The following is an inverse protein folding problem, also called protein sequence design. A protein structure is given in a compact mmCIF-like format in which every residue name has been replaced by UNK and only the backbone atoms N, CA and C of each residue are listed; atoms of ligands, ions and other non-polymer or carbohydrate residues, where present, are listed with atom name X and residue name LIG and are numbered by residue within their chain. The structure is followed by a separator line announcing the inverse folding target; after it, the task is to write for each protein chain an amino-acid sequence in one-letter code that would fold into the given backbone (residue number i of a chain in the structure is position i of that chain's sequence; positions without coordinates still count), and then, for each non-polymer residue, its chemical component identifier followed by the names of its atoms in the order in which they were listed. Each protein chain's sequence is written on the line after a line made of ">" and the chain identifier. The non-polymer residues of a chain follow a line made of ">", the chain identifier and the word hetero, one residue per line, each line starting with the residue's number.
data_IF_431844898271
#
_entry.id   IF_431844898271
#
_cell.length_a   1.000
_cell.length_b   1.000
_cell.length_c   1.000
_cell.angle_alpha   90.00
_cell.angle_beta   90.00
_cell.angle_gamma   90.00
#
_symmetry.space_group_name_H-M   'P 1'
#
loop_
_entity.id
_entity.type
_entity.pdbx_description
1 polymer ?
#
# COMPACT_ATOMS: atom_id res chain seq x y z
N UNK A 1 -36.08 -5.99 -13.47
CA UNK A 1 -36.08 -4.89 -14.15
C UNK A 1 -34.95 -4.18 -14.19
N UNK A 2 -34.64 -4.39 -15.65
CA UNK A 2 -32.80 -3.63 -15.79
C UNK A 2 -33.17 -2.20 -16.02
N UNK A 3 -33.17 -1.05 -14.57
CA UNK A 3 -32.80 0.10 -14.67
C UNK A 3 -31.82 0.32 -16.08
N UNK A 4 -32.38 1.03 -16.66
CA UNK A 4 -31.43 2.03 -17.66
C UNK A 4 -30.73 3.23 -16.97
N UNK A 5 -29.05 3.06 -17.13
CA UNK A 5 -28.81 4.27 -16.60
C UNK A 5 -28.95 5.10 -17.08
N UNK A 6 -28.71 6.56 -16.53
CA UNK A 6 -29.09 7.87 -17.08
C UNK A 6 -27.69 8.14 -17.54
N UNK A 7 -28.11 9.30 -19.03
CA UNK A 7 -26.92 9.38 -19.51
C UNK A 7 -25.53 9.80 -18.50
N UNK A 8 -25.87 10.97 -17.44
CA UNK A 8 -24.43 11.16 -16.33
C UNK A 8 -24.00 9.90 -15.59
N UNK A 9 -25.09 9.04 -15.73
CA UNK A 9 -24.71 7.46 -14.73
C UNK A 9 -23.52 6.79 -15.44
N UNK A 10 -24.24 6.56 -16.92
CA UNK A 10 -23.09 6.14 -18.12
C UNK A 10 -22.08 6.86 -18.52
N UNK A 11 -21.90 8.60 -17.93
CA UNK A 11 -20.62 9.22 -18.56
C UNK A 11 -19.58 9.09 -17.28
N UNK A 12 -20.29 8.78 -15.96
CA UNK A 12 -19.30 8.64 -14.99
C UNK A 12 -18.94 6.77 -15.18
N UNK A 13 -19.40 5.90 -15.55
CA UNK A 13 -18.98 4.73 -15.80
C UNK A 13 -17.63 4.71 -16.34
N UNK A 14 -17.42 5.67 -17.53
CA UNK A 14 -16.53 5.35 -18.52
C UNK A 14 -15.40 5.82 -17.80
N UNK A 15 -15.38 6.82 -17.19
CA UNK A 15 -14.58 7.84 -15.81
C UNK A 15 -13.49 7.18 -15.22
N UNK A 16 -14.07 6.24 -14.92
CA UNK A 16 -13.17 5.14 -14.09
C UNK A 16 -12.35 3.90 -14.87
N UNK A 17 -12.77 3.61 -15.72
CA UNK A 17 -12.36 2.60 -16.61
C UNK A 17 -10.58 2.64 -16.32
N UNK A 18 -10.10 1.55 -16.01
CA UNK A 18 -8.43 0.70 -16.12
C UNK A 18 -8.96 -0.63 -17.28
N UNK A 19 -8.75 0.08 -18.32
CA UNK A 19 -8.41 -0.97 -19.61
C UNK A 19 -7.84 -2.67 -18.87
N UNK A 20 -6.59 -2.36 -18.83
CA UNK A 20 -5.27 -3.56 -18.51
C UNK A 20 -5.46 -3.87 -16.87
N UNK A 21 -7.23 -4.18 -16.35
CA UNK A 21 -7.09 -4.62 -15.41
C UNK A 21 -6.34 -6.26 -15.10
N UNK A 22 -6.53 -6.61 -16.19
CA UNK A 22 -6.53 -7.93 -16.68
C UNK A 22 -4.80 -8.30 -16.20
N UNK A 23 -3.87 -7.34 -16.38
CA UNK A 23 -2.29 -8.13 -16.12
C UNK A 23 -2.26 -7.81 -14.82
N UNK A 24 -2.69 -7.63 -13.68
CA UNK A 24 -3.28 -7.05 -12.24
C UNK A 24 -4.50 -7.70 -11.87
N UNK A 25 -5.73 -8.61 -11.87
CA UNK A 25 -6.79 -8.88 -11.64
C UNK A 25 -7.34 -8.64 -10.30
N UNK A 26 -6.98 -7.83 -9.61
CA UNK A 26 -7.45 -7.49 -8.44
C UNK A 26 -8.33 -6.31 -7.96
N UNK A 27 -9.00 -6.55 -7.08
CA UNK A 27 -10.12 -5.81 -6.81
C UNK A 27 -9.78 -3.93 -6.84
N UNK A 28 -10.42 -3.12 -7.39
CA UNK A 28 -12.24 -2.92 -8.22
C UNK A 28 -11.74 -3.33 -9.90
N UNK A 29 -10.94 -4.22 -9.93
CA UNK A 29 -10.45 -4.70 -11.44
C UNK A 29 -10.65 -3.46 -12.56
N UNK A 30 -11.94 -3.45 -13.50
CA UNK A 30 -11.67 -1.97 -14.41
C UNK A 30 -12.33 -0.80 -13.38
N UNK A 31 -12.88 -0.94 -12.56
CA UNK A 31 -13.41 0.32 -11.98
C UNK A 31 -12.58 0.75 -10.91
N UNK A 32 -11.83 1.58 -11.13
CA UNK A 32 -10.75 2.08 -10.23
C UNK A 32 -11.39 3.77 -9.93
N UNK A 33 -11.59 4.09 -9.08
CA UNK A 33 -12.40 5.78 -8.29
C UNK A 33 -11.20 6.34 -8.02
N UNK A 34 -10.67 7.26 -7.92
CA UNK A 34 -9.70 8.65 -7.42
C UNK A 34 -10.32 9.29 -6.45
N UNK A 35 -9.73 9.31 -5.15
CA UNK A 35 -10.27 10.55 -4.51
C UNK A 35 -8.79 12.00 -4.29
N UNK A 36 -8.44 12.71 -4.99
CA UNK A 36 -7.91 13.62 -4.35
C UNK A 36 -7.83 14.23 -3.63
N UNK A 37 -6.81 14.64 -2.86
CA UNK A 37 -6.48 15.10 -1.19
C UNK A 37 -5.26 16.08 -1.51
N UNK A 38 -5.73 17.35 -0.82
CA UNK A 38 -4.55 18.21 -0.69
C UNK A 38 -3.63 18.06 1.00
N UNK A 39 -2.62 17.55 0.67
CA UNK A 39 -1.69 17.33 1.91
C UNK A 39 -0.92 18.41 2.31
N UNK A 40 -0.40 19.52 1.65
CA UNK A 40 0.37 20.71 1.69
C UNK A 40 -0.09 21.53 0.37
N UNK A 41 -1.20 22.81 1.11
CA UNK A 41 -1.71 23.31 0.43
C UNK A 41 -0.49 24.04 -0.97
N UNK A 42 -1.04 24.21 -2.00
CA UNK A 42 -0.64 24.38 -3.00
C UNK A 42 0.78 23.85 -3.66
N UNK A 43 0.97 22.74 -2.81
CA UNK A 43 2.34 21.76 -3.06
C UNK A 43 2.40 20.43 -3.16
N UNK A 44 1.60 19.80 -2.48
CA UNK A 44 1.71 18.39 -2.05
C UNK A 44 -0.23 17.79 -1.92
N UNK A 45 -0.13 17.00 -2.81
CA UNK A 45 -1.37 16.16 -3.14
C UNK A 45 -1.78 14.83 -3.00
N UNK A 46 -2.69 13.82 -2.85
CA UNK A 46 -2.47 12.49 -2.81
C UNK A 46 -3.65 12.20 -3.70
N UNK A 47 -3.76 10.84 -4.62
CA UNK A 47 -4.36 10.39 -5.63
C UNK A 47 -4.67 8.93 -4.78
N UNK A 48 -5.84 8.70 -4.48
CA UNK A 48 -6.06 7.30 -3.82
C UNK A 48 -6.85 6.74 -4.36
N UNK A 49 -6.58 5.44 -4.96
CA UNK A 49 -7.60 4.65 -5.40
C UNK A 49 -7.53 3.07 -4.43
N UNK A 50 -8.52 2.32 -5.07
CA UNK A 50 -8.33 1.02 -4.54
C UNK A 50 -7.87 0.01 -4.66
N UNK A 51 -7.10 -1.36 -3.84
CA UNK A 51 -6.71 -2.23 -4.58
C UNK A 51 -7.13 -3.23 -3.33
N UNK A 52 -7.23 -4.76 -3.73
CA UNK A 52 -7.42 -5.78 -2.71
C UNK A 52 -7.91 -7.04 -3.45
N UNK A 53 -7.88 -7.90 -2.53
CA UNK A 53 -8.38 -9.36 -2.96
C UNK A 53 -9.07 -10.27 -1.70
N UNK A 54 -9.82 -10.98 -3.02
CA UNK A 54 -11.13 -11.47 -1.22
C UNK A 54 -12.08 -10.07 -0.81
N UNK A 55 -12.08 -9.33 -1.21
CA UNK A 55 -12.65 -7.93 -0.43
C UNK A 55 -11.81 -7.46 0.70
N UNK A 56 -10.60 -7.76 0.75
CA UNK A 56 -9.72 -7.37 1.47
C UNK A 56 -9.01 -6.10 1.18
N UNK A 57 -9.76 -5.36 1.12
CA UNK A 57 -9.44 -4.06 0.40
C UNK A 57 -8.51 -3.07 1.15
N UNK A 58 -7.58 -2.43 0.18
CA UNK A 58 -6.40 -1.28 1.14
C UNK A 58 -6.69 -0.16 -0.06
N UNK A 59 -6.08 1.00 0.87
CA UNK A 59 -5.74 1.87 -0.33
C UNK A 59 -4.61 2.15 -0.95
N UNK A 60 -4.44 2.03 -2.75
CA UNK A 60 -3.49 2.51 -3.06
C UNK A 60 -2.71 4.34 -3.65
N UNK A 61 -1.85 4.69 -2.98
CA UNK A 61 -1.68 6.09 -3.64
C UNK A 61 -0.50 6.27 -4.45
N UNK A 62 -1.35 7.22 -5.26
CA UNK A 62 0.01 8.09 -5.78
C UNK A 62 0.41 9.90 -5.12
N UNK A 63 1.26 10.48 -5.08
CA UNK A 63 1.91 11.37 -4.43
C UNK A 63 2.45 12.37 -5.61
N UNK A 64 1.51 13.62 -5.57
CA UNK A 64 2.03 14.89 -6.98
C UNK A 64 2.43 15.59 -5.98
N UNK A 65 3.48 16.29 -6.16
CA UNK A 65 4.39 17.22 -5.70
C UNK A 65 4.90 18.43 -7.06
N UNK A 66 5.04 19.42 -6.51
CA UNK A 66 4.86 20.83 -7.09
C UNK A 66 6.40 21.04 -7.20
N UNK A 67 6.92 21.76 -8.11
CA UNK A 67 8.96 21.80 -8.30
C UNK A 67 9.12 23.09 -8.66
N UNK A 68 10.13 23.29 -7.16
CA UNK A 68 10.45 24.75 -7.59
C UNK A 68 10.81 25.37 -8.74
N UNK A 69 11.55 24.69 -9.47
CA UNK A 69 11.34 24.92 -10.88
C UNK A 69 10.45 24.73 -12.27
N UNK A 70 9.47 25.09 -11.40
CA UNK A 70 8.25 24.92 -12.32
C UNK A 70 7.20 22.80 -12.65
N UNK A 71 6.08 23.04 -13.20
CA UNK A 71 6.00 21.84 -13.34
C UNK A 71 5.55 20.57 -12.43
N UNK A 72 5.50 19.14 -12.41
CA UNK A 72 5.07 18.23 -11.59
C UNK A 72 5.80 17.30 -11.27
N UNK A 73 6.10 16.74 -10.45
CA UNK A 73 7.04 15.10 -9.98
C UNK A 73 5.31 14.56 -9.84
N UNK A 74 5.42 13.15 -10.06
CA UNK A 74 4.76 11.95 -9.58
C UNK A 74 5.23 10.97 -9.11
N UNK A 75 4.96 10.59 -7.64
CA UNK A 75 5.49 9.30 -7.34
C UNK A 75 4.59 8.32 -7.22
N UNK A 76 5.04 6.99 -7.07
CA UNK A 76 4.14 5.83 -6.92
C UNK A 76 2.85 5.75 -8.25
N UNK A 77 2.58 6.18 -9.36
CA UNK A 77 1.88 5.98 -10.02
C UNK A 77 0.40 5.02 -9.83
N UNK A 78 -0.51 5.73 -9.98
CA UNK A 78 -1.91 4.86 -9.54
C UNK A 78 -2.28 4.80 -10.93
N UNK A 79 -3.73 3.89 -11.01
CA UNK A 79 -4.51 3.96 -12.28
C UNK A 79 -4.48 4.69 -12.99
N UNK A 80 -4.28 5.35 -14.36
CA UNK A 80 -4.57 6.30 -14.79
C UNK A 80 -5.88 6.61 -15.82
N UNK A 81 -6.67 6.48 -14.85
CA UNK A 81 -8.39 6.33 -15.02
C UNK A 81 -8.41 7.98 -15.80
N UNK A 82 -9.41 8.03 -16.80
CA UNK A 82 -9.93 9.72 -16.99
C UNK A 82 -9.90 10.53 -15.87
N UNK A 83 -10.87 10.28 -14.79
CA UNK A 83 -11.03 10.75 -13.59
C UNK A 83 -9.44 10.79 -13.07
N UNK A 84 -8.61 9.77 -12.42
CA UNK A 84 -7.19 10.35 -12.41
C UNK A 84 -6.45 11.34 -13.17
N UNK A 85 -6.42 11.24 -14.30
CA UNK A 85 -5.93 12.09 -15.20
C UNK A 85 -6.57 13.36 -15.73
N UNK A 86 -8.02 13.63 -15.52
CA UNK A 86 -8.53 14.52 -15.00
C UNK A 86 -8.30 16.02 -13.97
N UNK A 87 -7.92 14.95 -12.95
CA UNK A 87 -7.35 15.67 -11.32
C UNK A 87 -5.82 16.26 -11.32
N UNK A 88 -5.21 15.61 -12.20
CA UNK A 88 -3.61 16.02 -12.40
C UNK A 88 -3.56 17.28 -13.61
N UNK A 89 -4.34 16.83 -14.36
CA UNK A 89 -4.46 17.98 -15.38
C UNK A 89 -4.96 19.27 -15.07
N UNK A 90 -5.71 19.17 -13.92
CA UNK A 90 -6.02 20.33 -13.30
C UNK A 90 -4.71 21.19 -12.47
N UNK A 91 -3.75 20.50 -11.90
CA UNK A 91 -2.71 20.40 -11.11
C UNK A 91 -1.34 21.00 -12.39
N UNK A 92 -2.12 20.22 -13.47
CA UNK A 92 -1.04 20.76 -14.69
C UNK A 92 -1.04 22.31 -15.36
N UNK A 93 -2.30 23.16 -15.47
CA UNK A 93 -2.73 24.05 -15.47
C UNK A 93 -2.39 24.85 -14.64
N UNK A 94 -2.39 24.64 -13.60
CA UNK A 94 -2.27 25.40 -12.46
C UNK A 94 -0.12 25.98 -12.07
N UNK A 95 0.35 24.77 -12.16
CA UNK A 95 1.79 24.29 -11.88
C UNK A 95 3.23 24.11 -12.81
N UNK A 96 2.56 23.54 -14.11
CA UNK A 96 3.06 23.07 -15.43
C UNK A 96 2.91 21.82 -15.68
N UNK A 97 3.87 21.21 -16.24
CA UNK A 97 3.81 19.96 -17.02
C UNK A 97 4.28 18.78 -15.86
N UNK A 98 4.09 17.58 -16.15
CA UNK A 98 4.74 16.80 -15.28
C UNK A 98 5.94 16.26 -16.32
N UNK A 99 7.28 16.36 -15.02
CA UNK A 99 8.36 16.46 -15.40
C UNK A 99 9.29 15.60 -15.44
N UNK A 100 8.58 14.58 -14.26
CA UNK A 100 9.14 13.27 -13.75
C UNK A 100 8.08 12.59 -13.02
N UNK A 101 8.31 11.38 -13.17
CA UNK A 101 7.34 10.26 -12.93
C UNK A 101 8.25 9.07 -12.25
N UNK A 102 8.23 8.95 -10.83
CA UNK A 102 8.83 7.91 -9.94
C UNK A 102 8.26 6.79 -9.67
N UNK A 103 8.97 5.59 -10.01
CA UNK A 103 8.49 4.35 -10.16
C UNK A 103 9.65 3.64 -8.39
N UNK A 104 8.80 3.85 -7.36
CA UNK A 104 9.72 3.89 -6.50
C UNK A 104 9.85 2.39 -5.65
N UNK A 105 9.49 1.65 -6.46
CA UNK A 105 9.74 -0.06 -6.05
C UNK A 105 9.79 -0.77 -7.08
N UNK A 106 10.40 -2.68 -6.33
CA UNK A 106 10.36 -3.54 -7.70
C UNK A 106 9.39 -4.18 -6.63
N UNK A 107 8.82 -4.35 -5.50
CA UNK A 107 8.32 -4.97 -4.65
C UNK A 107 6.83 -5.81 -5.07
N UNK A 108 6.08 -5.01 -5.39
CA UNK A 108 4.68 -4.98 -5.64
C UNK A 108 4.07 -4.86 -7.31
N UNK A 109 3.77 -5.60 -8.07
CA UNK A 109 3.38 -5.04 -9.44
C UNK A 109 2.01 -4.96 -9.30
N UNK A 110 1.96 -4.00 -8.23
CA UNK A 110 0.47 -3.57 -8.34
C UNK A 110 1.09 -1.86 -7.97
N UNK A 111 2.44 -1.62 -8.01
CA UNK A 111 2.63 -0.15 -7.83
C UNK A 111 3.49 -0.08 -9.15
N UNK A 112 3.84 -0.51 -10.06
CA UNK A 112 4.65 -0.93 -11.32
C UNK A 112 3.83 -0.90 -12.35
N UNK A 113 2.48 -1.55 -12.24
CA UNK A 113 1.52 -2.35 -14.07
C UNK A 113 0.86 -0.58 -14.07
N UNK A 114 0.51 0.31 -12.96
CA UNK A 114 0.12 1.92 -13.39
C UNK A 114 1.42 2.50 -14.21
N UNK A 115 2.84 1.98 -13.96
CA UNK A 115 3.40 3.36 -14.76
C UNK A 115 3.65 3.26 -16.25
N UNK A 116 3.35 2.35 -16.82
CA UNK A 116 4.25 2.70 -18.43
C UNK A 116 2.49 3.54 -19.02
N UNK A 117 1.45 2.85 -18.52
CA UNK A 117 0.20 3.62 -18.70
C UNK A 117 0.19 5.29 -18.46
N UNK A 118 0.44 5.64 -17.42
CA UNK A 118 0.32 6.90 -16.62
C UNK A 118 1.69 7.64 -17.41
N UNK A 119 3.00 7.47 -17.46
CA UNK A 119 3.73 7.64 -18.47
C UNK A 119 3.36 7.99 -19.53
N UNK A 120 2.26 7.12 -20.68
CA UNK A 120 1.74 7.53 -22.32
C UNK A 120 0.63 9.01 -21.95
N UNK A 121 -0.01 9.31 -20.56
CA UNK A 121 -1.06 10.04 -20.34
C UNK A 121 0.07 11.72 -20.55
N UNK A 122 1.58 11.34 -20.20
CA UNK A 122 2.24 12.42 -20.14
C UNK A 122 3.75 12.35 -20.79
N UNK A 123 3.79 12.64 -22.11
CA UNK A 123 4.69 11.85 -23.20
C UNK A 123 6.26 12.70 -22.90
N UNK A 124 5.84 13.58 -22.37
CA UNK A 124 7.34 15.00 -21.92
C UNK A 124 7.87 14.45 -20.46
N UNK A 125 7.02 14.24 -19.38
CA UNK A 125 7.92 13.35 -18.24
C UNK A 125 8.81 12.34 -18.66
N UNK A 126 10.06 12.83 -18.34
CA UNK A 126 10.72 11.49 -17.93
C UNK A 126 10.62 10.59 -16.55
N UNK A 127 10.58 9.10 -16.69
CA UNK A 127 10.26 8.19 -16.01
C UNK A 127 11.42 7.63 -14.87
N UNK A 128 11.26 7.99 -14.01
CA UNK A 128 13.04 7.73 -13.27
C UNK A 128 12.28 6.08 -12.08
N UNK A 129 12.54 4.93 -12.93
CA UNK A 129 12.57 3.93 -11.63
C UNK A 129 13.80 3.23 -10.87
N UNK A 130 12.81 2.68 -9.39
CA UNK A 130 13.97 2.26 -8.82
C UNK A 130 14.70 1.16 -9.50
N UNK A 131 16.18 0.89 -9.07
CA UNK A 131 17.10 -0.22 -9.46
C UNK A 131 16.47 -1.56 -9.58
N UNK A 132 17.15 -2.42 -10.02
CA UNK A 132 17.06 -3.70 -10.19
C UNK A 132 15.71 -4.53 -10.61
N UNK A 133 14.65 -3.07 -11.74
CA UNK A 133 13.50 -3.68 -12.10
C UNK A 133 13.05 -4.94 -12.67
N UNK A 134 12.09 -6.01 -12.27
CA UNK A 134 12.30 -7.25 -12.93
C UNK A 134 10.57 -7.31 -12.89
N UNK A 135 10.21 -8.45 -13.88
CA UNK A 135 8.81 -9.13 -14.20
C UNK A 135 8.97 -10.44 -13.70
N UNK A 136 7.67 -10.98 -13.61
CA UNK A 136 6.87 -12.31 -13.66
C UNK A 136 5.73 -12.55 -14.44
N UNK A 137 5.63 -13.48 -14.94
CA UNK A 137 6.59 -15.20 -14.83
C UNK A 137 8.12 -14.74 -15.49
N UNK A 138 8.35 -14.16 -16.53
CA UNK A 138 9.49 -13.58 -17.32
C UNK A 138 9.88 -12.67 -16.86
N UNK A 139 11.34 -12.63 -16.39
CA UNK A 139 12.24 -11.08 -16.70
C UNK A 139 12.21 -10.58 -18.11
N UNK A 140 10.79 -9.49 -18.46
CA UNK A 140 11.07 -8.48 -19.67
C UNK A 140 11.62 -7.52 -19.42
N UNK A 141 11.72 -7.06 -20.54
CA UNK A 141 12.59 -5.58 -20.50
C UNK A 141 11.27 -4.68 -20.00
N UNK A 142 11.74 -3.48 -19.67
CA UNK A 142 11.22 -2.51 -19.08
C UNK A 142 10.29 -1.86 -20.58
N UNK A 143 10.53 -2.07 -21.63
CA UNK A 143 10.44 -1.85 -23.09
C UNK A 143 8.77 -2.63 -23.27
N UNK A 144 9.04 -3.77 -23.02
CA UNK A 144 7.74 -4.56 -23.18
C UNK A 144 6.53 -4.86 -21.71
N UNK A 145 6.92 -3.82 -21.16
CA UNK A 145 5.87 -3.77 -19.97
C UNK A 145 5.63 -2.21 -19.91
N UNK A 146 5.74 -1.91 -21.20
CA UNK A 146 5.31 -0.74 -21.95
C UNK A 146 5.73 0.80 -21.04
N UNK A 147 7.30 0.35 -20.45
CA UNK A 147 7.63 2.08 -19.87
C UNK A 147 8.90 2.58 -21.04
N UNK A 148 8.11 3.60 -21.60
CA UNK A 148 9.26 4.44 -22.96
C UNK A 148 10.77 4.27 -22.58
N UNK A 149 11.26 3.94 -23.76
CA UNK A 149 12.41 3.55 -24.00
C UNK A 149 13.79 4.74 -23.65
N UNK A 150 13.31 5.64 -24.38
CA UNK A 150 14.00 6.76 -24.85
C UNK A 150 14.19 8.06 -23.59
N UNK A 151 13.50 8.21 -22.59
CA UNK A 151 13.20 8.65 -21.54
C UNK A 151 12.87 8.06 -19.45
N UNK A 152 13.30 6.37 -20.10
CA UNK A 152 13.23 5.79 -18.87
C UNK A 152 14.81 5.48 -17.99
N UNK A 153 14.94 6.04 -16.99
CA UNK A 153 16.19 5.95 -15.99
C UNK A 153 16.20 5.34 -14.55
N UNK A 154 17.29 4.17 -14.67
CA UNK A 154 17.45 4.41 -13.37
C UNK A 154 17.44 5.03 -12.47
N UNK A 155 17.11 5.30 -11.43
CA UNK A 155 17.29 6.24 -10.03
C UNK A 155 18.90 5.64 -9.73
N UNK A 156 19.49 6.83 -9.79
CA UNK A 156 21.10 6.99 -9.37
C UNK A 156 21.20 6.58 -7.78
N UNK A 157 22.52 5.61 -7.22
CA UNK A 157 22.63 5.92 -5.96
C UNK A 157 23.10 6.94 -5.09
N UNK A 158 23.35 8.03 -5.79
CA UNK A 158 23.66 8.90 -5.33
C UNK A 158 22.09 9.82 -6.00
N UNK A 159 21.55 10.11 -5.12
CA UNK A 159 20.49 11.37 -5.34
C UNK A 159 20.50 12.81 -5.36
N UNK A 160 22.15 13.47 -5.40
CA UNK A 160 22.48 14.24 -5.77
C UNK A 160 22.24 14.40 -7.43
N UNK A 161 22.47 13.17 -8.52
CA UNK A 161 22.76 13.26 -9.28
C UNK A 161 21.62 13.27 -10.35
N UNK A 162 20.62 13.53 -9.40
CA UNK A 162 19.05 13.65 -10.34
C UNK A 162 18.74 15.28 -10.71
N UNK A 163 17.93 14.90 -11.77
CA UNK A 163 17.28 16.69 -12.00
C UNK A 163 16.70 17.42 -10.98
N UNK A 164 16.55 16.81 -9.85
CA UNK A 164 15.26 17.10 -8.84
C UNK A 164 15.83 17.34 -7.55
N UNK A 165 17.62 16.91 -7.71
CA UNK A 165 17.71 17.09 -6.09
C UNK A 165 17.96 18.81 -5.47
N UNK A 166 17.82 19.54 -5.95
CA UNK A 166 17.70 20.68 -5.36
C UNK A 166 16.29 20.77 -4.27
N UNK A 167 15.53 19.83 -4.74
CA UNK A 167 14.08 19.64 -3.81
C UNK A 167 14.03 18.36 -3.01
N UNK A 168 14.62 17.53 -3.27
CA UNK A 168 14.46 15.88 -2.79
C UNK A 168 15.87 15.20 -2.23
N UNK A 169 15.99 14.58 -1.62
CA UNK A 169 17.36 13.78 -0.83
C UNK A 169 16.05 12.12 -1.34
N UNK A 170 16.74 11.08 -1.80
CA UNK A 170 16.46 9.50 -1.23
C UNK A 170 17.28 8.66 -0.89
N UNK A 171 16.81 7.45 -0.54
CA UNK A 171 17.47 6.53 0.03
C UNK A 171 16.73 5.09 -0.79
N UNK A 172 17.73 4.36 -0.98
CA UNK A 172 17.44 2.91 -1.46
C UNK A 172 17.51 2.15 -0.75
N UNK A 173 16.14 1.54 0.03
CA UNK A 173 16.46 0.19 0.26
C UNK A 173 16.44 -1.46 -0.52
N UNK A 174 17.64 -1.85 -0.60
CA UNK A 174 17.70 -3.29 -1.14
C UNK A 174 18.52 -3.07 -2.28
N UNK A 175 19.23 -4.01 -3.15
CA UNK A 175 18.04 -4.86 -3.32
C UNK A 175 17.86 -6.16 -2.32
N UNK A 176 16.73 -6.38 -1.10
CA UNK A 176 16.71 -7.73 -0.62
C UNK A 176 16.47 -8.80 -1.42
N UNK A 177 17.03 -10.38 -1.72
CA UNK A 177 17.06 -11.39 -2.81
C UNK A 177 15.36 -11.96 -1.70
N UNK A 178 14.91 -12.75 -2.35
CA UNK A 178 13.39 -13.21 -1.98
C UNK A 178 13.24 -14.39 -3.04
N UNK A 179 14.54 -14.91 -3.62
CA UNK A 179 14.43 -16.18 -4.45
C UNK A 179 13.81 -15.73 -5.38
N UNK A 180 12.81 -16.12 -6.06
CA UNK A 180 12.20 -15.55 -7.38
C UNK A 180 11.98 -14.08 -7.45
N UNK A 181 11.98 -13.59 -6.39
CA UNK A 181 11.48 -12.11 -6.45
C UNK A 181 12.39 -11.08 -5.96
N UNK A 182 12.73 -9.67 -5.71
CA UNK A 182 13.56 -9.03 -5.05
C UNK A 182 12.62 -8.38 -4.12
N UNK A 183 13.04 -7.10 -3.60
CA UNK A 183 12.23 -6.46 -2.77
C UNK A 183 13.22 -5.02 -2.62
N UNK A 184 12.57 -3.83 -2.72
CA UNK A 184 12.85 -2.94 -3.40
C UNK A 184 12.40 -1.41 -2.66
N UNK A 185 12.82 -0.51 -2.42
CA UNK A 185 11.56 0.53 -1.39
C UNK A 185 12.69 1.73 -2.02
N UNK A 186 12.23 2.83 -2.50
CA UNK A 186 12.96 4.40 -2.11
C UNK A 186 11.84 5.04 -1.67
N UNK A 187 12.32 5.61 -0.51
CA UNK A 187 12.12 6.53 0.20
C UNK A 187 12.67 7.99 -0.13
N UNK A 188 11.62 9.08 -0.30
CA UNK A 188 11.53 10.20 -0.97
C UNK A 188 11.57 11.39 0.10
N UNK A 189 12.43 12.83 0.73
CA UNK A 189 12.32 13.23 1.64
C UNK A 189 12.18 14.91 0.47
N UNK A 190 11.05 15.31 0.77
CA UNK A 190 11.04 16.45 0.11
C UNK A 190 11.21 17.49 1.45
N UNK A 191 12.09 18.64 1.10
CA UNK A 191 13.09 19.30 1.79
C UNK A 191 12.23 20.84 2.24
N UNK A 192 11.41 20.99 1.57
CA UNK A 192 10.61 22.57 2.15
C UNK A 192 9.65 21.86 2.85
N UNK A 193 9.13 21.17 2.54
CA UNK A 193 7.85 20.56 3.24
C UNK A 193 7.58 20.03 4.40
N UNK A 194 9.23 19.20 4.23
CA UNK A 194 9.33 18.16 5.61
C UNK A 194 8.76 16.76 5.35
N UNK A 195 8.33 16.88 4.28
CA UNK A 195 7.58 15.69 3.57
C UNK A 195 8.49 14.68 3.39
N UNK A 196 8.07 13.11 4.06
CA UNK A 196 8.52 11.77 3.28
C UNK A 196 7.23 10.90 2.83
N UNK A 197 8.10 10.49 1.88
CA UNK A 197 7.34 9.91 0.32
C UNK A 197 7.80 8.18 1.11
N UNK A 198 6.78 7.64 1.54
CA UNK A 198 7.04 5.89 1.43
C UNK A 198 6.14 4.88 0.52
N UNK A 199 6.47 3.86 0.29
CA UNK A 199 5.50 2.60 -0.32
C UNK A 199 5.45 1.83 0.49
N UNK A 200 5.72 0.97 1.03
CA UNK A 200 5.28 -0.36 1.81
C UNK A 200 6.04 -0.79 3.26
N UNK A 201 7.10 -0.22 3.38
CA UNK A 201 7.81 -0.39 4.47
C UNK A 201 7.31 0.13 5.70
N UNK A 202 6.77 1.39 5.72
CA UNK A 202 6.21 2.02 6.90
C UNK A 202 4.47 2.12 6.71
N UNK A 203 3.53 1.94 7.70
CA UNK A 203 2.11 1.71 7.49
C UNK A 203 1.78 2.20 9.02
N UNK A 204 0.60 3.53 8.95
CA UNK A 204 -0.22 3.69 10.13
C UNK A 204 -1.90 2.64 9.62
N UNK A 205 -2.31 2.36 10.24
CA UNK A 205 -3.63 2.31 10.83
C UNK A 205 -4.85 2.91 11.47
N UNK A 206 -5.16 3.87 10.54
CA UNK A 206 -6.74 4.30 11.08
C UNK A 206 -8.05 3.82 11.95
N UNK A 207 -8.31 4.30 12.70
CA UNK A 207 -9.51 3.73 13.38
C UNK A 207 -10.95 3.38 12.11
N UNK A 208 -10.98 4.48 11.60
CA UNK A 208 -11.94 4.58 10.38
C UNK A 208 -11.77 3.98 8.78
N UNK A 209 -12.41 3.41 8.35
CA UNK A 209 -12.03 3.60 7.11
C UNK A 209 -11.61 4.55 6.38
N UNK A 210 -10.61 4.64 5.69
CA UNK A 210 -10.20 6.22 4.87
C UNK A 210 -11.25 6.09 3.85
N UNK A 211 -11.21 7.19 3.46
CA UNK A 211 -12.69 7.80 2.15
C UNK A 211 -12.76 7.45 0.91
N UNK A 212 -11.43 6.82 0.50
CA UNK A 212 -11.44 5.96 -0.95
C UNK A 212 -12.16 4.07 -0.79
N UNK A 213 -11.89 3.84 0.59
CA UNK A 213 -12.47 2.53 0.80
C UNK A 213 -14.13 2.83 1.38
N UNK A 214 -14.65 4.08 1.50
CA UNK A 214 -15.85 3.91 1.67
C UNK A 214 -16.85 4.37 0.84
N UNK A 215 -16.37 4.69 -0.54
CA UNK A 215 -17.12 5.51 -1.75
C UNK A 215 -17.64 4.18 -1.93
N UNK A 216 -17.33 2.75 -1.97
CA UNK A 216 -17.80 1.16 -2.39
C UNK A 216 -18.20 0.79 -1.03
N UNK A 217 -18.81 0.43 -0.09
CA UNK A 217 -19.07 -0.26 1.24
C UNK A 217 -19.12 -1.29 0.87
N UNK A 218 -19.69 -2.28 -0.27
CA UNK A 218 -19.91 -3.55 0.07
C UNK A 218 -18.85 -4.27 0.54
N UNK A 219 -17.24 -4.14 -0.09
CA UNK A 219 -15.77 -5.05 1.09
C UNK A 219 -16.22 -4.62 2.51
N UNK A 220 -16.21 -3.64 3.10
CA UNK A 220 -16.37 -3.18 4.33
C UNK A 220 -17.34 -4.44 4.86
N UNK A 221 -18.70 -4.24 4.55
CA UNK A 221 -20.26 -4.67 5.03
C UNK A 221 -19.96 -6.19 5.04
N UNK A 222 -19.33 -6.70 3.65
CA UNK A 222 -19.18 -8.24 4.17
C UNK A 222 -18.04 -8.63 4.88
N UNK A 223 -16.95 -8.09 5.23
CA UNK A 223 -16.32 -7.99 6.13
C UNK A 223 -16.42 -7.83 7.94
N UNK A 224 -17.92 -7.28 7.80
CA UNK A 224 -18.17 -6.93 9.25
C UNK A 224 -19.51 -8.30 9.17
N UNK A 225 -19.78 -8.84 8.68
CA UNK A 225 -20.26 -10.24 8.87
C UNK A 225 -19.97 -11.35 9.94
N UNK A 226 -20.56 -11.68 10.45
CA UNK A 226 -20.49 -12.80 11.54
C UNK A 226 -20.54 -14.10 11.51
N UNK A 227 -21.55 -14.10 10.29
CA UNK A 227 -21.94 -15.55 9.50
C UNK A 227 -22.51 -15.40 7.70
N UNK A 228 -22.50 -16.00 6.94
CA UNK A 228 -23.17 -16.38 5.71
C UNK A 228 -24.07 -15.48 5.42
N UNK A 229 -24.85 -16.23 6.23
CA UNK A 229 -26.19 -15.72 6.76
C UNK A 229 -26.80 -14.02 6.49
N UNK A 230 -25.63 -13.57 7.35
CA UNK A 230 -25.74 -11.97 8.25
C UNK A 230 -25.82 -11.13 6.92
N UNK A 231 -27.13 -10.35 7.11
CA UNK A 231 -27.60 -8.79 6.31
C UNK A 231 -26.69 -8.09 7.27
N UNK A 232 -25.89 -7.14 6.62
CA UNK A 232 -25.33 -6.32 7.35
C UNK A 232 -25.77 -5.02 6.73
N UNK A 233 -26.60 -4.32 7.53
CA UNK A 233 -26.98 -2.73 7.34
C UNK A 233 -25.83 -1.55 6.91
N UNK A 234 -26.02 -1.02 6.07
CA UNK A 234 -25.41 -0.03 6.04
C UNK A 234 -24.81 1.13 7.08
N UNK A 235 -24.32 0.64 8.11
CA UNK A 235 -24.21 1.58 8.86
C UNK A 235 -22.12 2.49 9.51
N UNK A 236 -21.67 3.55 9.70
CA UNK A 236 -20.97 3.91 10.10
C UNK A 236 -20.26 3.16 10.89
N UNK A 237 -20.88 2.24 12.24
CA UNK A 237 -20.50 0.96 13.03
C UNK A 237 -19.66 -0.19 12.06
N UNK A 238 -20.60 -0.85 11.30
CA UNK A 238 -20.92 -1.81 10.70
C UNK A 238 -19.48 -1.33 9.51
N UNK A 239 -19.45 -0.64 8.92
CA UNK A 239 -18.46 -0.13 8.24
C UNK A 239 -16.46 -0.32 8.96
N UNK A 240 -17.15 0.28 10.42
CA UNK A 240 -15.93 0.15 10.83
C UNK A 240 -15.39 -1.20 11.22
N UNK A 241 -16.56 -1.69 11.74
CA UNK A 241 -16.20 -2.99 12.00
C UNK A 241 -15.55 -3.83 10.74
N UNK A 242 -16.14 -4.02 9.48
CA UNK A 242 -15.27 -4.48 8.58
C UNK A 242 -13.99 -3.93 8.14
N UNK A 243 -13.86 -2.66 8.22
CA UNK A 243 -12.14 -1.93 7.67
C UNK A 243 -11.34 -2.69 8.84
N UNK A 244 -11.54 -2.57 10.09
CA UNK A 244 -10.65 -3.16 11.49
C UNK A 244 -10.67 -4.70 10.94
N UNK A 245 -11.35 -5.39 10.54
CA UNK A 245 -11.34 -6.72 10.36
C UNK A 245 -10.56 -6.95 8.94
N UNK A 246 -10.98 -6.03 7.80
CA UNK A 246 -9.85 -6.13 6.85
C UNK A 246 -8.25 -5.80 7.25
N UNK A 247 -8.31 -4.88 7.96
CA UNK A 247 -6.66 -4.95 8.29
C UNK A 247 -5.98 -5.48 9.31
N UNK A 248 -6.69 -6.62 10.01
CA UNK A 248 -6.12 -7.54 10.11
C UNK A 248 -6.12 -8.55 9.31
N UNK A 249 -6.60 -8.69 8.69
CA UNK A 249 -6.67 -9.92 7.69
C UNK A 249 -5.44 -9.28 6.23
N UNK A 250 -5.30 -8.13 6.25
CA UNK A 250 -4.56 -7.48 5.21
C UNK A 250 -2.73 -7.24 5.46
N UNK A 251 -2.77 -7.39 7.14
CA UNK A 251 -1.03 -7.37 7.75
C UNK A 251 -0.95 -8.85 8.61
N UNK A 252 -1.57 -9.47 8.70
CA UNK A 252 -1.12 -10.65 9.15
C UNK A 252 -1.81 -11.99 8.22
N UNK A 253 -2.70 -11.97 7.58
CA UNK A 253 -3.53 -12.64 6.64
C UNK A 253 -4.36 -13.69 7.71
N UNK A 254 -4.00 -14.09 8.77
CA UNK A 254 -4.91 -14.67 9.70
C UNK A 254 -4.63 -14.36 11.11
N UNK A 255 -5.19 -13.75 11.46
CA UNK A 255 -4.79 -12.64 12.73
C UNK A 255 -5.40 -14.14 13.64
N UNK A 256 -5.30 -14.01 15.16
CA UNK A 256 -5.12 -15.09 15.79
C UNK A 256 -6.66 -15.37 16.24
N UNK A 257 -7.52 -13.82 16.10
CA UNK A 257 -9.28 -14.12 16.31
C UNK A 257 -9.33 -14.28 15.18
N UNK A 258 -9.15 -14.71 13.69
CA UNK A 258 -9.28 -15.37 12.74
C UNK A 258 -9.54 -17.09 12.42
N UNK A 259 -10.61 -17.35 12.63
CA UNK A 259 -10.91 -19.02 12.32
C UNK A 259 -11.26 -19.10 10.66
N UNK A 260 -10.64 -20.33 9.88
CA UNK A 260 -10.96 -20.28 8.92
C UNK A 260 -11.33 -21.86 9.20
N UNK A 261 -13.30 -21.60 8.70
CA UNK A 261 -13.89 -22.94 9.09
C UNK A 261 -13.58 -24.23 7.81
N UNK A 262 -13.87 -25.17 8.08
CA UNK A 262 -13.74 -26.58 7.53
C UNK A 262 -14.50 -26.27 5.43
N UNK A 263 -14.24 -26.46 4.27
CA UNK A 263 -14.79 -26.56 3.55
C UNK A 263 -16.35 -26.86 3.19
N UNK A 264 -16.13 -28.36 3.64
CA UNK A 264 -17.39 -28.41 3.77
C UNK A 264 -18.75 -28.14 4.60
N UNK A 265 -18.24 -27.21 5.95
CA UNK A 265 -19.19 -25.98 6.49
C UNK A 265 -19.35 -25.01 5.71
N UNK A 266 -18.56 -24.46 5.37
CA UNK A 266 -18.62 -23.46 4.67
C UNK A 266 -19.27 -23.83 2.54
N UNK A 267 -19.64 -24.77 2.77
CA UNK A 267 -20.12 -25.04 1.50
C UNK A 267 -21.60 -25.17 1.85
N UNK A 268 -22.13 -25.80 3.06
CA UNK A 268 -23.28 -26.15 3.75
C UNK A 268 -23.54 -24.77 4.54
N UNK A 269 -22.79 -23.67 4.36
CA UNK A 269 -23.24 -22.43 5.12
C UNK A 269 -23.81 -21.42 4.24
N UNK A 270 -23.15 -21.53 2.72
CA UNK A 270 -22.87 -20.68 1.32
C UNK A 270 -24.43 -21.33 1.01
N UNK A 271 -24.85 -22.22 0.96
CA UNK A 271 -26.36 -22.88 0.52
C UNK A 271 -27.68 -21.88 1.41
N UNK A 272 -27.37 -21.70 2.74
CA UNK A 272 -28.36 -21.03 3.80
C UNK A 272 -28.07 -19.52 3.20
N UNK A 273 -27.05 -19.14 2.27
CA UNK A 273 -27.10 -17.84 2.45
C UNK A 273 -27.88 -17.36 1.58
N UNK A 274 -28.18 -15.87 2.51
CA UNK A 274 -28.98 -14.73 1.47
C UNK A 274 -29.03 -14.10 0.47
N UNK A 275 -28.00 -14.11 0.28
CA UNK A 275 -27.20 -13.57 -0.97
C UNK A 275 -26.05 -14.57 -1.67
N UNK A 276 -26.62 -15.27 -2.55
CA UNK A 276 -26.04 -16.06 -3.50
C UNK A 276 -25.31 -15.08 -4.83
N UNK A 277 -25.27 -14.52 -4.84
CA UNK A 277 -24.73 -13.44 -5.87
C UNK A 277 -23.20 -13.85 -6.51
N UNK A 278 -23.08 -13.50 -7.42
CA UNK A 278 -21.44 -13.33 -7.92
C UNK A 278 -20.62 -12.37 -7.14
N UNK A 279 -21.53 -11.67 -6.75
CA UNK A 279 -20.58 -9.89 -5.90
C UNK A 279 -20.36 -11.11 -4.21
N UNK A 280 -21.55 -11.86 -3.79
CA UNK A 280 -21.12 -12.46 -2.52
C UNK A 280 -20.34 -13.88 -2.61
N UNK A 281 -19.81 -14.16 -3.62
CA UNK A 281 -18.69 -15.50 -3.98
C UNK A 281 -19.98 -16.62 -3.81
N UNK A 282 -21.23 -16.48 -4.03
CA UNK A 282 -22.28 -17.43 -4.37
C UNK A 282 -22.71 -17.80 -2.93
N UNK A 283 -22.42 -17.25 -1.97
CA UNK A 283 -22.72 -17.19 -0.46
C UNK A 283 -21.42 -17.59 0.22
N UNK A 284 -20.28 -18.06 -0.49
CA UNK A 284 -18.90 -18.66 0.42
C UNK A 284 -18.53 -17.38 1.10
N UNK A 285 -18.47 -17.65 2.60
CA UNK A 285 -17.96 -17.17 3.88
C UNK A 285 -16.93 -17.41 4.43
N UNK A 286 -15.67 -18.00 4.41
CA UNK A 286 -14.70 -18.64 4.74
C UNK A 286 -14.42 -18.25 6.24
N UNK A 287 -14.93 -17.20 6.84
CA UNK A 287 -13.93 -16.55 8.21
C UNK A 287 -15.30 -16.74 9.24
N UNK A 288 -14.58 -16.89 10.56
CA UNK A 288 -14.98 -16.74 11.26
C UNK A 288 -14.42 -16.05 12.71
N UNK A 289 -14.90 -14.94 13.43
CA UNK A 289 -14.36 -13.63 14.06
C UNK A 289 -14.78 -14.37 15.37
N UNK A 290 -13.21 -14.62 16.29
CA UNK A 290 -13.28 -14.45 17.94
C UNK A 290 -13.69 -13.51 18.52
N UNK A 291 -14.38 -13.47 19.60
CA UNK A 291 -15.28 -12.35 20.13
C UNK A 291 -14.37 -11.17 20.84
N UNK A 292 -12.60 -11.75 20.50
CA UNK A 292 -11.80 -10.87 21.08
C UNK A 292 -10.61 -9.66 19.95
N UNK A 293 -11.55 -10.15 18.81
CA UNK A 293 -10.78 -9.16 17.25
C UNK A 293 -10.71 -8.24 17.53
N UNK A 294 -11.90 -7.48 18.50
CA UNK A 294 -11.05 -5.80 18.50
C UNK A 294 -10.02 -5.62 19.67
N UNK A 295 -9.96 -6.26 20.37
CA UNK A 295 -8.54 -6.30 21.06
C UNK A 295 -7.57 -6.55 20.15
N UNK A 296 -7.38 -7.09 19.47
CA UNK A 296 -6.10 -7.62 18.44
C UNK A 296 -6.23 -6.42 17.60
N UNK A 297 -6.97 -5.53 16.97
CA UNK A 297 -7.13 -4.45 15.92
C UNK A 297 -6.73 -3.70 17.12
N UNK A 298 -7.13 -3.04 18.23
CA UNK A 298 -6.36 -1.83 19.23
C UNK A 298 -4.90 -2.32 19.44
N UNK A 299 -4.33 -3.26 19.22
CA UNK A 299 -2.88 -3.97 19.53
C UNK A 299 -2.53 -3.64 18.64
N UNK A 300 -2.70 -3.87 17.31
CA UNK A 300 -2.46 -3.44 15.78
C UNK A 300 -2.05 -2.51 15.62
N UNK A 301 -3.59 -1.34 15.71
CA UNK A 301 -3.31 0.11 15.44
C UNK A 301 -2.65 0.54 16.54
N UNK A 302 -2.13 0.27 18.00
CA UNK A 302 -1.48 1.33 18.80
C UNK A 302 -1.53 2.40 19.26
N UNK A 303 -3.10 3.16 18.67
CA UNK A 303 -3.38 4.39 18.87
C UNK A 303 -2.84 5.71 17.32
N UNK A 304 -2.75 4.68 16.58
CA UNK A 304 -2.14 5.11 15.01
C UNK A 304 -0.42 5.51 14.80
N UNK A 305 0.28 4.52 15.97
CA UNK A 305 1.48 4.13 15.96
C UNK A 305 2.25 3.93 13.96
N UNK A 306 3.09 4.20 14.23
CA UNK A 306 3.83 4.04 12.96
C UNK A 306 4.47 2.36 13.33
N UNK A 307 4.31 1.61 11.94
CA UNK A 307 5.03 0.47 12.14
C UNK A 307 5.16 -0.53 10.86
N UNK A 308 6.35 -1.17 10.54
CA UNK A 308 6.62 -2.18 9.71
C UNK A 308 5.79 -2.92 9.82
N UNK A 309 4.84 -2.81 7.98
CA UNK A 309 3.88 -4.36 8.09
C UNK A 309 4.54 -5.39 8.61
N UNK A 310 3.77 -6.38 9.11
CA UNK A 310 4.12 -7.83 10.06
C UNK A 310 4.23 -8.93 9.01
N UNK A 311 3.99 -8.53 7.79
CA UNK A 311 4.59 -9.03 6.42
C UNK A 311 5.88 -9.33 5.97
N UNK A 312 6.33 -8.14 6.00
CA UNK A 312 7.79 -7.25 5.48
C UNK A 312 8.64 -7.46 6.52
N UNK A 313 8.34 -7.47 8.32
CA UNK A 313 9.07 -7.87 9.01
C UNK A 313 9.62 -9.50 9.20
N UNK A 314 8.35 -9.96 9.09
CA UNK A 314 8.54 -12.32 9.01
C UNK A 314 9.21 -12.44 7.90
N UNK A 315 8.77 -12.05 6.34
CA UNK A 315 8.61 -12.40 5.08
C UNK A 315 9.94 -11.95 4.42
N UNK A 316 10.29 -10.56 4.62
CA UNK A 316 11.26 -9.80 3.78
C UNK A 316 12.60 -9.24 4.48
N UNK A 317 12.08 -8.38 5.19
CA UNK A 317 13.30 -7.31 6.00
C UNK A 317 14.32 -8.06 6.99
N UNK A 318 13.88 -9.35 7.24
CA UNK A 318 14.71 -10.29 8.31
C UNK A 318 15.67 -10.98 7.57
N UNK A 319 15.57 -10.92 6.27
CA UNK A 319 16.39 -11.52 5.23
C UNK A 319 18.01 -10.64 5.19
N UNK A 320 18.07 -8.81 5.85
CA UNK A 320 18.60 -7.98 5.03
C UNK A 320 18.75 -7.09 6.43
N UNK A 321 18.74 -7.43 7.60
CA UNK A 321 18.34 -6.61 9.02
C UNK A 321 19.73 -5.36 8.82
N UNK A 322 20.90 -5.41 9.37
CA UNK A 322 21.68 -4.22 8.55
C UNK A 322 21.71 -3.53 7.69
N UNK A 323 21.46 -4.10 6.45
CA UNK A 323 20.85 -2.99 5.17
C UNK A 323 19.58 -2.43 5.64
N UNK A 324 18.55 -3.14 6.08
CA UNK A 324 17.63 -2.46 6.52
C UNK A 324 17.81 -1.43 7.70
N UNK A 325 18.40 -2.08 8.49
CA UNK A 325 18.52 -1.00 9.46
C UNK A 325 19.55 0.39 9.61
N UNK A 326 20.44 0.20 8.75
CA UNK A 326 21.25 1.37 8.12
C UNK A 326 20.41 2.05 7.06
N UNK A 327 19.66 1.82 6.06
CA UNK A 327 18.74 2.59 5.21
C UNK A 327 17.75 3.24 6.25
N UNK A 328 17.40 2.32 6.99
CA UNK A 328 16.40 3.33 8.46
C UNK A 328 17.06 4.66 8.95
N UNK A 329 18.52 4.26 9.45
CA UNK A 329 18.98 5.19 10.27
C UNK A 329 19.38 6.47 8.80
N UNK A 330 19.77 6.13 7.92
CA UNK A 330 19.78 7.19 6.71
C UNK A 330 18.56 7.92 6.60
N UNK A 331 17.49 7.40 6.24
CA UNK A 331 16.08 7.75 6.18
C UNK A 331 16.05 9.28 7.27
N UNK A 332 15.68 8.20 8.48
CA UNK A 332 15.67 9.22 10.01
C UNK A 332 16.60 10.29 10.48
N UNK A 333 17.78 10.61 9.77
CA UNK A 333 18.63 11.44 9.49
C UNK A 333 17.89 12.89 8.64
N UNK A 334 16.78 12.61 7.74
CA UNK A 334 16.57 13.84 7.20
C UNK A 334 15.35 14.49 8.40
N UNK A 335 15.18 15.34 8.10
CA UNK A 335 14.18 16.60 9.36
C UNK A 335 12.93 16.70 8.86
N UNK A 336 12.29 15.32 8.51
CA UNK A 336 11.20 15.21 8.42
C UNK A 336 9.86 15.35 9.54
N UNK A 337 8.83 15.84 9.40
CA UNK A 337 7.54 16.24 10.44
C UNK A 337 6.18 15.38 9.49
N UNK A 338 6.22 14.81 8.48
CA UNK A 338 5.11 14.06 8.06
C UNK A 338 5.30 12.70 7.06
N UNK A 339 4.66 11.77 7.35
CA UNK A 339 5.44 10.72 5.88
C UNK A 339 4.09 10.27 5.64
N UNK A 340 4.18 10.35 4.02
CA UNK A 340 3.10 9.77 2.99
C UNK A 340 3.07 8.99 2.85
N UNK A 341 2.55 7.65 3.07
CA UNK A 341 2.74 6.03 2.97
C UNK A 341 1.88 6.03 1.76
N UNK A 342 2.41 4.95 0.66
CA UNK A 342 1.22 4.63 -0.48
C UNK A 342 -0.07 3.35 0.07
N UNK A 343 0.32 3.11 1.80
CA UNK A 343 -1.16 2.20 1.56
C UNK A 343 -1.57 2.82 3.17
N UNK A 344 -2.48 2.49 3.41
CA UNK A 344 -3.25 2.83 4.75
C UNK A 344 -3.16 4.42 4.79
N UNK A 345 -3.05 4.50 6.46
CA UNK A 345 -3.36 5.74 6.66
C UNK A 345 -2.52 7.14 6.33
N UNK A 346 -2.93 8.36 5.81
CA UNK A 346 -2.06 9.74 4.80
C UNK A 346 -2.82 10.74 5.36
N UNK A 347 -2.20 11.58 5.58
CA UNK A 347 -0.57 11.91 5.86
C UNK A 347 -0.21 11.41 7.29
N UNK A 348 0.45 11.10 7.67
CA UNK A 348 0.86 10.77 8.92
C UNK A 348 1.62 12.14 9.58
N UNK A 349 1.64 12.38 10.85
CA UNK A 349 2.55 12.97 11.92
C UNK A 349 3.41 12.19 12.26
N UNK A 350 5.20 12.07 12.20
CA UNK A 350 5.79 11.65 12.84
C UNK A 350 7.38 12.36 12.75
N UNK A 351 7.75 12.07 13.80
CA UNK A 351 9.44 12.32 13.90
C UNK A 351 10.35 11.51 13.57
N UNK A 352 11.46 11.68 12.88
CA UNK A 352 12.12 10.77 12.16
C UNK A 352 13.07 9.56 13.40
N UNK A 353 12.82 9.90 14.62
CA UNK A 353 12.78 8.73 15.90
C UNK A 353 11.70 7.95 15.79
N UNK A 354 10.45 8.06 15.55
CA UNK A 354 9.50 7.71 15.63
C UNK A 354 9.58 6.71 14.22
N UNK A 355 9.75 7.02 13.25
CA UNK A 355 10.07 6.25 11.84
C UNK A 355 10.95 5.20 12.58
N UNK A 356 12.72 5.75 12.84
CA UNK A 356 13.50 4.82 12.82
C UNK A 356 12.97 3.47 13.95
N UNK A 357 11.96 3.65 14.93
CA UNK A 357 11.92 3.08 15.84
C UNK A 357 11.09 1.58 15.55
N UNK A 358 10.19 2.26 14.52
CA UNK A 358 9.45 1.06 13.85
C UNK A 358 10.17 -0.34 13.36
N UNK A 359 11.59 0.29 13.11
CA UNK A 359 12.27 -1.28 12.61
C UNK A 359 13.29 -1.60 13.76
N UNK A 360 13.31 -1.31 15.33
CA UNK A 360 13.70 -1.76 15.93
C UNK A 360 13.13 -3.46 16.32
N UNK A 361 12.17 -3.91 15.68
CA UNK A 361 12.39 -5.39 15.64
C UNK A 361 13.68 -6.01 14.76
N UNK A 362 13.85 -5.68 14.20
CA UNK A 362 15.36 -6.07 13.73
C UNK A 362 16.78 -6.09 14.43
N UNK A 363 16.66 -5.85 15.96
CA UNK A 363 18.05 -5.52 16.40
C UNK A 363 17.37 -6.71 18.04
N UNK A 364 19.23 -6.77 18.44
CA UNK A 364 18.76 -7.60 19.27
C UNK A 364 18.26 -7.22 21.01
N UNK A 365 18.52 -6.42 21.18
CA UNK A 365 17.93 -5.53 22.00
C UNK A 365 17.71 -4.58 21.84
N UNK A 366 16.19 -4.11 21.84
CA UNK A 366 15.10 -2.68 21.43
C UNK A 366 15.66 -2.20 22.41
N UNK A 367 16.17 -0.95 21.70
CA UNK A 367 16.50 0.16 22.98
C UNK A 367 15.22 1.13 23.47
N UNK A 368 14.73 0.45 24.70
CA UNK A 368 13.67 1.11 25.40
C UNK A 368 13.80 2.16 25.41
N UNK A 369 14.43 3.22 25.08
CA UNK A 369 13.65 4.70 25.03
C UNK A 369 12.58 5.13 24.89
N UNK A 370 11.78 4.80 25.64
CA UNK A 370 10.37 4.42 25.56
C UNK A 370 9.88 5.26 26.78
N UNK A 371 10.74 5.76 28.15
CA UNK A 371 10.66 6.50 29.15
C UNK A 371 10.57 7.87 29.29
N UNK A 372 11.12 8.68 28.21
CA UNK A 372 11.11 10.22 28.55
C UNK A 372 10.42 10.69 27.70
N UNK A 373 9.64 9.97 26.29
CA UNK A 373 8.71 10.64 25.47
C UNK A 373 7.62 9.24 25.54
N UNK A 374 6.56 10.15 25.86
CA UNK A 374 5.22 9.68 26.14
C UNK A 374 4.66 8.87 24.20
N UNK A 375 5.30 8.02 23.80
CA UNK A 375 5.27 7.36 22.68
C UNK A 375 4.95 6.33 23.04
N UNK A 376 3.90 5.48 22.39
CA UNK A 376 3.05 3.88 22.92
C UNK A 376 3.78 2.61 21.48
N UNK A 377 4.95 3.40 21.52
CA UNK A 377 5.82 1.82 20.32
C UNK A 377 6.00 1.14 21.20
N UNK A 378 5.55 0.42 21.72
CA UNK A 378 5.32 -1.28 22.17
C UNK A 378 5.69 -2.16 20.69
N UNK A 379 6.17 -3.37 20.06
CA UNK A 379 6.03 -4.41 19.60
C UNK A 379 4.84 -4.71 19.10
N UNK A 380 4.65 -4.88 18.04
CA UNK A 380 3.47 -5.56 17.51
C UNK A 380 3.39 -7.17 18.89
N UNK A 381 2.16 -7.45 18.97
CA UNK A 381 1.74 -9.18 19.44
C UNK A 381 2.30 -10.03 19.00
N UNK A 382 3.49 -10.67 19.35
CA UNK A 382 4.20 -12.08 19.14
C UNK A 382 3.42 -12.84 18.26
N UNK A 383 2.18 -13.24 19.20
CA UNK A 383 1.18 -14.62 19.02
C UNK A 383 0.01 -13.94 17.65
N UNK A 384 0.20 -12.97 16.95
CA UNK A 384 -0.48 -12.42 15.79
C UNK A 384 0.58 -12.80 14.38
N UNK A 385 1.77 -13.10 15.01
CA UNK A 385 3.27 -13.70 14.04
C UNK A 385 2.80 -15.06 13.67
N UNK A 386 1.86 -16.03 14.44
CA UNK A 386 2.12 -17.02 14.14
C UNK A 386 2.20 -17.92 12.59
N UNK A 387 1.13 -17.50 11.81
CA UNK A 387 0.77 -17.90 10.17
C UNK A 387 2.50 -17.67 9.63
N UNK A 388 2.32 -15.93 9.80
CA UNK A 388 3.45 -15.13 9.05
C UNK A 388 4.90 -15.88 9.32
N UNK A 389 5.47 -16.78 10.65
CA UNK A 389 6.46 -17.90 11.17
C UNK A 389 5.95 -18.73 10.17
N UNK A 390 5.09 -19.64 9.92
CA UNK A 390 4.50 -20.85 9.44
C UNK A 390 4.82 -21.28 8.36
N UNK A 391 4.80 -19.85 7.31
CA UNK A 391 4.89 -19.28 6.24
C UNK A 391 6.18 -19.43 6.04
N UNK A 392 7.31 -18.76 5.91
CA UNK A 392 8.03 -18.33 6.61
C UNK A 392 9.47 -19.11 6.50
N UNK A 393 9.32 -20.45 7.64
CA UNK A 393 9.40 -21.90 7.81
C UNK A 393 8.67 -22.63 6.86
N UNK A 394 8.11 -22.72 5.93
CA UNK A 394 7.72 -23.25 4.78
C UNK A 394 8.82 -22.89 3.89
N UNK A 395 8.78 -21.51 3.26
CA UNK A 395 9.42 -20.99 2.69
C UNK A 395 10.72 -21.20 2.74
N UNK A 396 11.29 -21.42 3.34
CA UNK A 396 12.70 -21.80 3.85
C UNK A 396 13.20 -22.83 3.89
N UNK A 397 12.44 -23.87 4.21
CA UNK A 397 12.62 -25.26 4.38
C UNK A 397 12.19 -26.08 2.74
N UNK A 398 11.47 -25.60 1.94
CA UNK A 398 11.67 -25.76 0.49
C UNK A 398 12.58 -24.55 -0.32
N UNK A 399 13.73 -23.80 0.41
CA UNK A 399 14.81 -22.78 -0.13
C UNK A 399 14.55 -22.05 -1.43
N UNK A 400 12.71 -21.82 -1.33
CA UNK A 400 11.93 -21.09 -2.40
C UNK A 400 12.39 -19.38 -1.67
N UNK A 401 13.32 -19.39 -0.38
CA UNK A 401 13.54 -17.62 -0.02
C UNK A 401 14.69 -17.97 0.75
N UNK A 402 15.81 -17.17 0.47
CA UNK A 402 16.83 -16.70 1.80
C UNK A 402 15.82 -17.34 3.34
N UNK A 403 17.16 -18.19 3.96
CA UNK A 403 16.52 -17.88 5.41
C UNK A 403 16.92 -16.32 6.06
N UNK A 404 15.86 -16.46 7.38
CA UNK A 404 16.09 -15.42 8.20
C UNK A 404 17.83 -15.18 8.62
N UNK A 405 18.09 -13.80 8.74
CA UNK A 405 19.50 -13.50 9.07
C UNK A 405 19.74 -13.10 10.85
N UNK A 406 20.57 -13.29 11.26
CA UNK A 406 20.43 -12.68 12.88
C UNK A 406 19.81 -11.88 13.35
N UNK A 407 19.29 -10.82 13.86
CA UNK A 407 18.78 -9.55 14.39
C UNK A 407 20.02 -9.26 14.53
N UNK A 408 20.45 -7.26 14.47
CA UNK A 408 21.88 -6.64 14.71
C UNK A 408 21.69 -6.37 15.97
#
# INVERSE_FOLDING_TARGET
>A
MNVKDTPEQLNHSRDFLWLFWFLVPIYPYNRRRTIRHEVVKDTIWTFDQLQGIFYVVVPIRMTVVKLEEGGLLVYAPVAPTPECIRGVNELVAEHGEVKYIILPTISGLEHKVFVGAFARCFPKAEVFVAPHQWSFPLNLPLTWLGLPRDRTYLLPEDSSKTPFANQFDYAILGPIELGPGRFEEVAFFEKRSRTLLVTDTIVSVPENPPAIVQLEPYPLLFHAKDKATDIVEDTQENRRKGWQRISLFALYFQASALEVPKWGEVFSNAIKACDRSKKAYFGLFPFKWESNWQRVFEALRGNGRLFVAPILQTLILNRAPKETLAWADKVASWNFGRIVPCHFDSPITAEPQQFRQAFSFLEKHPSVSAGLFRTSCYPLPEEEFKLLREIDEGLSKYRIVPPPKEKV
#
